data_IF_122127210209
#
_entry.id   IF_122127210209
#
_cell.length_a   1.000
_cell.length_b   1.000
_cell.length_c   1.000
_cell.angle_alpha   90.00
_cell.angle_beta   90.00
_cell.angle_gamma   90.00
#
_symmetry.space_group_name_H-M   'P 1'
#
loop_
_entity.id
_entity.type
_entity.pdbx_description
1 polymer ?
#
# COMPACT_ATOMS: atom_id res chain seq x y z
N UNK A 1 -35.48 -8.71 -42.02
CA UNK A 1 -35.49 -9.30 -40.36
C UNK A 1 -33.99 -9.68 -39.78
N UNK A 2 -33.42 -8.37 -39.58
CA UNK A 2 -32.22 -8.80 -39.02
C UNK A 2 -31.76 -8.60 -37.58
N UNK A 3 -31.74 -10.00 -36.77
CA UNK A 3 -31.44 -10.38 -35.95
C UNK A 3 -29.78 -9.51 -35.74
N UNK A 4 -29.31 -8.55 -35.13
CA UNK A 4 -28.50 -8.35 -34.39
C UNK A 4 -28.26 -9.27 -32.94
N UNK A 5 -27.45 -10.46 -32.90
CA UNK A 5 -26.60 -11.09 -32.17
C UNK A 5 -25.65 -10.13 -31.62
N UNK A 6 -25.66 -8.66 -30.90
CA UNK A 6 -24.28 -8.51 -30.37
C UNK A 6 -24.08 -9.14 -28.88
N UNK A 7 -23.07 -9.61 -29.48
CA UNK A 7 -22.50 -10.31 -28.05
C UNK A 7 -21.95 -9.68 -27.07
N UNK A 8 -22.70 -9.69 -25.71
CA UNK A 8 -22.18 -8.67 -24.74
C UNK A 8 -20.16 -9.39 -24.75
N UNK A 9 -19.54 -8.33 -25.31
CA UNK A 9 -17.88 -8.57 -24.56
C UNK A 9 -17.92 -8.57 -22.94
N UNK A 10 -18.09 -9.48 -22.55
CA UNK A 10 -17.45 -9.66 -21.35
C UNK A 10 -16.75 -8.17 -20.82
N UNK A 11 -16.92 -7.15 -19.95
CA UNK A 11 -16.16 -6.01 -19.63
C UNK A 11 -15.09 -6.96 -18.07
N UNK A 12 -13.87 -6.70 -18.50
CA UNK A 12 -12.56 -6.66 -17.85
C UNK A 12 -11.99 -5.38 -17.40
N UNK A 13 -12.50 -5.68 -15.38
CA UNK A 13 -11.96 -4.32 -14.96
C UNK A 13 -11.06 -4.86 -14.11
N UNK A 14 -9.60 -3.63 -13.98
CA UNK A 14 -8.51 -3.62 -13.19
C UNK A 14 -8.73 -2.58 -12.20
N UNK A 15 -9.11 -3.13 -10.89
CA UNK A 15 -8.41 -2.08 -9.41
C UNK A 15 -7.53 -2.43 -8.92
N UNK A 16 -6.70 -1.42 -8.83
CA UNK A 16 -5.20 -1.53 -8.55
C UNK A 16 -5.32 -0.12 -6.92
N UNK A 17 -4.83 -0.32 -6.09
CA UNK A 17 -4.42 0.37 -4.60
C UNK A 17 -3.25 0.13 -4.21
N UNK A 18 -2.41 1.20 -4.35
CA UNK A 18 -1.43 1.25 -3.61
C UNK A 18 -1.06 1.35 -2.31
N UNK A 19 -0.11 0.32 -1.78
CA UNK A 19 0.15 -0.19 -0.08
C UNK A 19 0.38 0.40 0.53
N UNK A 20 -0.31 1.55 1.65
CA UNK A 20 0.15 2.32 2.56
C UNK A 20 0.33 3.31 1.60
N UNK A 21 0.53 3.84 0.90
CA UNK A 21 1.12 4.93 0.42
C UNK A 21 1.71 5.69 0.48
N UNK A 22 1.19 6.94 1.51
CA UNK A 22 1.84 7.91 2.07
C UNK A 22 3.30 7.40 2.81
N UNK A 23 2.63 6.80 3.35
CA UNK A 23 3.99 5.53 4.51
C UNK A 23 5.07 5.39 3.49
N UNK A 24 4.75 4.22 2.38
CA UNK A 24 5.75 4.21 1.47
C UNK A 24 6.73 4.91 1.12
N UNK A 25 5.72 6.24 -0.10
CA UNK A 25 6.36 7.38 -0.04
C UNK A 25 7.79 7.74 0.74
N UNK A 26 6.79 8.09 1.91
CA UNK A 26 8.07 8.43 3.02
C UNK A 26 9.29 8.02 3.19
N UNK A 27 9.41 6.21 3.33
CA UNK A 27 9.67 5.28 3.00
C UNK A 27 11.13 5.30 2.33
N UNK A 28 10.60 5.13 1.10
CA UNK A 28 11.31 5.19 -0.70
C UNK A 28 12.30 6.81 -0.37
N UNK A 29 11.53 7.49 -0.53
CA UNK A 29 12.14 9.31 -0.24
C UNK A 29 13.54 9.15 0.42
N UNK A 30 13.69 8.34 2.00
CA UNK A 30 14.50 8.01 2.47
C UNK A 30 15.56 6.53 2.39
N UNK A 31 15.11 6.25 1.08
CA UNK A 31 16.42 4.57 0.51
C UNK A 31 15.61 3.73 1.96
N UNK A 32 14.91 3.68 1.93
CA UNK A 32 14.18 2.85 3.01
C UNK A 32 12.68 1.65 2.24
N UNK A 33 12.77 0.74 2.84
CA UNK A 33 11.69 -0.56 2.46
C UNK A 33 10.74 -0.13 3.66
N UNK A 34 9.50 0.09 3.04
CA UNK A 34 7.92 0.22 3.65
C UNK A 34 7.70 -1.18 3.95
N UNK A 35 8.27 -2.13 3.85
CA UNK A 35 8.06 -3.80 4.12
C UNK A 35 8.15 -3.74 5.23
N UNK A 36 9.36 -3.47 5.65
CA UNK A 36 10.72 -4.00 6.94
C UNK A 36 10.44 -2.79 7.85
N UNK A 37 10.51 -1.02 7.61
CA UNK A 37 10.56 -0.10 8.45
C UNK A 37 9.40 0.11 8.88
N UNK A 38 9.00 0.25 10.22
CA UNK A 38 8.50 1.21 11.14
C UNK A 38 8.27 2.06 10.71
N UNK A 39 6.83 2.89 10.47
CA UNK A 39 7.03 4.38 9.95
C UNK A 39 5.31 4.73 9.89
N UNK A 40 5.63 5.84 10.49
CA UNK A 40 3.64 6.47 10.54
C UNK A 40 3.95 7.90 9.98
N UNK A 41 3.31 8.26 8.96
CA UNK A 41 3.07 9.65 8.63
C UNK A 41 1.82 10.30 9.05
N UNK A 42 1.90 11.24 10.37
CA UNK A 42 1.40 12.23 11.07
C UNK A 42 2.05 13.50 11.49
N UNK A 43 1.14 14.37 11.32
CA UNK A 43 1.88 15.58 11.90
C UNK A 43 1.76 15.77 13.61
N UNK A 44 3.04 15.70 14.29
CA UNK A 44 3.24 15.57 15.48
C UNK A 44 3.69 16.93 16.32
N UNK A 45 3.64 17.59 15.35
CA UNK A 45 3.67 19.06 16.09
C UNK A 45 2.55 19.89 16.60
N UNK A 46 1.24 19.02 16.50
CA UNK A 46 -0.25 19.77 16.82
C UNK A 46 -0.33 19.58 17.88
N UNK A 47 -0.62 17.95 18.23
CA UNK A 47 -0.83 17.02 18.90
C UNK A 47 -0.80 16.02 19.10
N UNK A 48 -0.79 14.64 20.51
CA UNK A 48 -1.40 13.41 20.10
C UNK A 48 -2.77 13.01 19.26
N UNK A 49 -3.40 13.54 19.60
CA UNK A 49 -4.90 12.84 19.05
C UNK A 49 -4.85 13.38 17.74
N UNK A 50 -3.45 14.05 16.60
CA UNK A 50 -3.77 14.01 15.52
C UNK A 50 -3.90 12.08 14.68
N UNK A 51 -4.78 12.31 13.52
CA UNK A 51 -4.98 10.75 13.11
C UNK A 51 -3.64 10.95 11.80
N UNK A 52 -3.30 9.74 12.08
CA UNK A 52 -2.45 9.23 11.23
C UNK A 52 -2.68 9.06 9.92
N UNK A 53 -2.68 10.01 8.70
CA UNK A 53 -2.83 9.42 7.54
C UNK A 53 -2.61 8.48 6.75
N UNK A 54 -1.34 7.66 7.31
CA UNK A 54 -0.99 6.20 6.75
C UNK A 54 -0.15 5.42 8.01
N UNK A 55 0.23 4.52 7.84
CA UNK A 55 1.23 3.26 8.30
C UNK A 55 1.92 2.33 7.48
N UNK A 56 2.97 2.54 7.68
CA UNK A 56 3.86 1.15 6.82
C UNK A 56 2.93 -0.24 7.18
N UNK A 57 3.32 -0.83 5.86
CA UNK A 57 2.91 -2.47 6.15
C UNK A 57 3.47 -2.88 7.21
N UNK A 58 5.01 -3.04 7.22
CA UNK A 58 5.81 -3.27 8.32
C UNK A 58 5.16 -3.26 9.97
N UNK A 59 5.31 -1.48 10.54
CA UNK A 59 4.22 -1.44 11.87
C UNK A 59 2.66 -1.79 11.53
N UNK A 60 2.34 -2.13 10.69
CA UNK A 60 1.08 -2.77 10.55
C UNK A 60 0.77 -4.22 11.13
N UNK A 61 1.97 -5.14 10.58
CA UNK A 61 2.31 -6.31 10.89
C UNK A 61 2.06 -6.62 12.65
N UNK A 62 2.50 -5.46 13.29
CA UNK A 62 2.22 -5.68 14.65
C UNK A 62 0.47 -5.34 14.88
N UNK A 63 -0.07 -5.48 14.50
CA UNK A 63 -1.56 -5.05 15.05
C UNK A 63 -1.83 -3.60 15.35
N UNK A 64 -0.90 -2.50 14.22
CA UNK A 64 -1.35 -1.28 14.42
C UNK A 64 -2.74 -1.26 13.09
N UNK A 65 -3.74 -0.19 13.68
CA UNK A 65 -4.97 -0.26 12.99
C UNK A 65 -4.18 0.78 11.43
N UNK A 66 -5.16 0.88 10.35
CA UNK A 66 -4.78 1.38 9.03
C UNK A 66 -4.32 3.50 9.68
N UNK A 67 -5.52 3.44 10.40
CA UNK A 67 -5.92 5.06 10.37
C UNK A 67 -6.17 5.48 11.92
N UNK A 68 -5.03 5.08 13.14
CA UNK A 68 -5.45 5.31 14.23
C UNK A 68 -4.87 6.72 14.77
N UNK A 69 -5.15 7.24 15.90
CA UNK A 69 -4.16 8.71 16.36
C UNK A 69 -2.91 8.28 16.90
N UNK A 70 -2.07 9.06 17.20
CA UNK A 70 -0.96 8.99 17.13
C UNK A 70 -0.32 8.65 18.82
N UNK A 71 -1.65 8.87 19.43
CA UNK A 71 -1.44 8.67 20.83
C UNK A 71 -1.87 6.77 20.76
N UNK A 72 -2.67 6.33 20.15
CA UNK A 72 -2.93 5.07 20.04
C UNK A 72 -1.65 3.85 19.39
N UNK A 73 -1.08 4.75 18.37
CA UNK A 73 0.14 4.01 17.66
C UNK A 73 0.88 4.01 19.34
N UNK A 74 1.43 5.06 19.83
CA UNK A 74 2.16 5.37 21.13
C UNK A 74 1.76 4.13 21.99
N UNK A 75 0.63 3.99 22.41
CA UNK A 75 0.07 2.97 23.54
C UNK A 75 0.30 1.65 22.73
N UNK A 76 -0.01 1.20 21.88
CA UNK A 76 0.40 -0.41 21.27
C UNK A 76 2.01 -0.72 20.74
N UNK A 77 2.68 0.42 20.54
CA UNK A 77 4.15 0.20 20.63
C UNK A 77 4.70 -0.59 22.27
N UNK A 78 4.21 0.56 22.94
CA UNK A 78 4.51 0.23 24.42
C UNK A 78 3.81 -0.94 24.89
N UNK A 79 2.81 -1.59 24.55
CA UNK A 79 2.46 -3.10 25.00
C UNK A 79 2.86 -3.78 24.77
N UNK A 80 3.28 -3.67 23.06
CA UNK A 80 4.29 -4.65 22.13
C UNK A 80 5.65 -4.82 22.78
N UNK A 81 6.21 -3.62 23.14
CA UNK A 81 7.95 -3.16 24.05
C UNK A 81 7.21 -4.05 25.82
N UNK A 82 6.15 -3.75 26.20
CA UNK A 82 6.37 -4.23 27.24
C UNK A 82 6.44 -6.09 27.15
N UNK A 83 4.88 -6.64 26.18
CA UNK A 83 5.64 -7.95 26.48
C UNK A 83 7.13 -8.64 25.46
N UNK A 84 8.05 -7.78 25.02
CA UNK A 84 9.27 -8.55 24.77
C UNK A 84 10.04 -8.25 25.75
N UNK A 85 10.23 -7.21 26.53
CA UNK A 85 11.15 -6.51 27.29
C UNK A 85 10.42 -8.42 28.85
N UNK A 86 9.16 -8.51 28.69
CA UNK A 86 9.28 -9.63 29.64
C UNK A 86 10.04 -10.83 29.21
N UNK A 87 9.55 -11.29 27.87
CA UNK A 87 11.09 -12.28 27.43
C UNK A 87 12.74 -12.15 27.77
N UNK A 88 13.32 -10.89 28.04
CA UNK A 88 13.95 -11.15 28.28
C UNK A 88 14.53 -11.34 29.65
N UNK A 89 15.56 -12.36 29.51
CA UNK A 89 15.85 -12.31 30.84
C UNK A 89 16.53 -10.94 31.61
N UNK A 90 16.70 -10.10 31.75
CA UNK A 90 17.42 -9.28 32.04
C UNK A 90 16.17 -8.02 32.32
N UNK A 91 14.88 -8.11 31.66
CA UNK A 91 13.85 -7.31 31.49
C UNK A 91 14.29 -5.99 30.71
N UNK A 92 15.14 -5.40 30.62
CA UNK A 92 15.35 -4.28 29.82
C UNK A 92 16.36 -4.38 28.62
N UNK A 93 15.98 -3.36 27.57
CA UNK A 93 16.61 -3.55 26.30
C UNK A 93 17.69 -2.58 26.54
N UNK A 94 18.82 -3.11 25.52
CA UNK A 94 19.91 -2.62 25.49
C UNK A 94 20.18 -1.30 24.24
N UNK A 95 19.13 -1.07 22.96
CA UNK A 95 19.07 -0.26 21.98
C UNK A 95 17.53 -0.54 21.49
N UNK A 96 17.42 0.42 20.40
CA UNK A 96 16.08 0.34 19.68
C UNK A 96 16.22 0.34 18.11
N UNK A 97 15.51 0.02 17.53
CA UNK A 97 15.17 -0.03 15.96
C UNK A 97 13.78 -0.10 15.45
N UNK A 98 13.97 0.61 14.22
CA UNK A 98 12.69 0.74 13.64
C UNK A 98 12.54 -0.69 12.48
N UNK A 99 13.69 -1.17 12.25
CA UNK A 99 13.58 -2.19 11.11
C UNK A 99 13.08 -3.63 11.66
N UNK A 100 11.85 -4.38 11.20
CA UNK A 100 11.80 -5.81 11.98
C UNK A 100 12.64 -6.79 11.74
N UNK A 101 13.32 -7.03 10.52
CA UNK A 101 14.42 -7.72 10.53
C UNK A 101 15.57 -7.56 11.74
N UNK A 102 15.75 -6.95 12.16
CA UNK A 102 16.68 -6.71 13.44
C UNK A 102 15.50 -7.01 15.02
N UNK A 103 14.86 -6.36 15.07
CA UNK A 103 13.19 -6.74 15.87
C UNK A 103 13.45 -8.43 15.97
N UNK A 104 13.45 -9.10 15.01
CA UNK A 104 12.92 -10.82 14.58
C UNK A 104 14.37 -11.52 14.85
N UNK A 105 15.24 -10.79 14.42
CA UNK A 105 17.05 -11.53 14.96
C UNK A 105 17.29 -11.04 16.19
N UNK A 106 17.50 -10.00 17.03
CA UNK A 106 18.03 -9.73 18.21
C UNK A 106 16.51 -9.05 19.47
N UNK A 107 16.43 -9.96 19.96
CA UNK A 107 14.59 -9.82 20.68
C UNK A 107 15.15 -8.58 22.24
N UNK A 108 16.27 -8.70 22.00
CA UNK A 108 16.67 -7.52 22.71
C UNK A 108 16.76 -6.04 22.66
N UNK A 109 16.39 -5.77 21.48
CA UNK A 109 16.23 -4.40 20.60
C UNK A 109 14.59 -3.97 21.08
N UNK A 110 14.56 -2.83 21.18
CA UNK A 110 13.14 -2.23 21.47
C UNK A 110 12.16 -1.58 20.28
N UNK A 111 11.24 -2.31 20.09
CA UNK A 111 10.37 -1.47 18.84
C UNK A 111 10.59 0.08 18.96
N UNK A 112 11.07 0.44 17.87
CA UNK A 112 10.65 2.03 17.52
C UNK A 112 10.43 2.14 16.00
N UNK A 113 9.98 3.89 15.90
CA UNK A 113 9.19 3.82 14.74
C UNK A 113 9.51 5.08 14.63
N UNK A 114 9.83 5.34 13.08
CA UNK A 114 9.89 7.15 12.59
C UNK A 114 8.18 7.40 12.52
N UNK A 115 8.21 9.31 12.97
CA UNK A 115 7.39 9.76 12.66
C UNK A 115 7.83 10.90 11.71
N UNK A 116 6.60 10.39 10.24
CA UNK A 116 7.42 11.57 8.88
C UNK A 116 6.42 12.46 9.52
N UNK A 117 6.49 14.11 9.15
CA UNK A 117 5.22 14.44 8.71
C UNK A 117 4.47 14.80 7.23
N UNK A 118 3.42 15.29 7.42
CA UNK A 118 2.79 15.02 5.37
C UNK A 118 3.21 15.64 5.34
N UNK A 119 3.69 15.53 3.60
CA UNK A 119 3.81 16.39 2.46
C UNK A 119 3.30 15.40 1.20
N UNK A 120 1.79 16.44 1.36
CA UNK A 120 0.82 16.47 0.32
C UNK A 120 1.32 16.58 -1.15
N UNK A 121 2.32 17.79 -1.37
CA UNK A 121 2.49 17.68 -2.89
C UNK A 121 3.28 16.85 -3.16
N UNK A 122 4.30 16.09 -2.27
CA UNK A 122 5.18 15.37 -2.91
C UNK A 122 4.54 14.06 -3.15
N UNK A 123 3.39 13.66 -2.40
CA UNK A 123 2.30 12.66 -2.86
C UNK A 123 1.75 12.94 -4.06
N UNK A 124 1.37 14.17 -4.48
CA UNK A 124 -0.08 14.50 -5.59
C UNK A 124 1.24 14.11 -6.84
N UNK A 125 2.35 14.60 -6.45
CA UNK A 125 3.74 14.25 -7.33
C UNK A 125 3.97 12.75 -8.18
N UNK A 126 4.34 11.79 -6.86
CA UNK A 126 4.50 10.65 -7.11
C UNK A 126 3.06 9.91 -7.41
N UNK A 127 2.03 10.39 -7.17
CA UNK A 127 0.49 9.83 -7.78
C UNK A 127 0.78 9.57 -9.42
N UNK A 128 0.93 11.52 -9.97
CA UNK A 128 1.38 11.57 -11.44
C UNK A 128 2.08 11.10 -12.13
N UNK A 129 3.25 10.77 -11.40
CA UNK A 129 4.31 9.73 -12.39
C UNK A 129 4.06 8.05 -11.82
N UNK A 130 3.08 7.85 -10.96
CA UNK A 130 2.61 6.55 -11.23
C UNK A 130 1.75 6.54 -12.19
N UNK A 131 0.42 7.44 -12.65
CA UNK A 131 -0.02 7.43 -13.22
C UNK A 131 -0.03 7.50 -15.01
N UNK A 132 1.63 8.13 -15.20
CA UNK A 132 2.15 8.14 -15.98
C UNK A 132 2.77 6.61 -16.49
N UNK A 133 3.06 5.89 -15.59
CA UNK A 133 3.57 4.52 -16.00
C UNK A 133 2.25 4.01 -16.60
N UNK A 134 0.78 3.96 -16.27
CA UNK A 134 -0.28 3.42 -16.75
C UNK A 134 -0.70 3.76 -18.17
N UNK A 135 -0.52 5.35 -18.20
CA UNK A 135 -0.73 5.61 -19.75
C UNK A 135 0.32 5.20 -21.00
N UNK A 136 1.36 4.40 -20.18
CA UNK A 136 2.30 3.58 -21.21
C UNK A 136 1.46 2.19 -21.53
N UNK A 137 0.12 2.06 -21.32
CA UNK A 137 -0.21 0.71 -21.21
C UNK A 137 -1.52 1.19 -21.59
N UNK A 138 -2.33 1.72 -21.18
CA UNK A 138 -3.57 2.17 -21.28
C UNK A 138 -3.72 3.66 -21.76
N UNK A 139 -4.95 3.71 -23.09
CA UNK A 139 -5.56 5.14 -22.93
C UNK A 139 -6.48 5.96 -21.13
N UNK A 140 -6.06 6.96 -21.84
CA UNK A 140 -6.47 7.99 -20.31
C UNK A 140 -8.09 8.11 -20.51
N UNK A 141 -8.54 7.86 -21.15
CA UNK A 141 -10.07 7.49 -21.03
C UNK A 141 -10.97 6.57 -20.49
N UNK A 142 -9.90 5.36 -20.81
CA UNK A 142 -10.18 3.37 -19.83
C UNK A 142 -9.27 3.75 -18.76
N UNK A 143 -8.58 5.15 -18.04
CA UNK A 143 -8.24 4.69 -16.78
C UNK A 143 -9.60 5.78 -15.85
N UNK A 144 -9.61 5.32 -14.33
CA UNK A 144 -10.65 5.51 -13.70
C UNK A 144 -9.85 6.50 -12.20
N UNK A 145 -9.26 7.47 -11.95
CA UNK A 145 -8.37 8.28 -11.13
C UNK A 145 -9.50 7.97 -9.94
N UNK A 146 -9.62 7.02 -8.73
CA UNK A 146 -10.25 7.24 -7.86
C UNK A 146 -9.87 7.62 -6.88
N UNK A 147 -9.02 7.62 -6.22
CA UNK A 147 -8.04 8.51 -5.52
C UNK A 147 -6.61 8.66 -5.24
N UNK A 148 -5.98 9.51 -5.11
CA UNK A 148 -4.72 9.71 -4.85
C UNK A 148 -3.68 8.29 -4.85
N UNK A 149 -4.13 7.36 -4.56
CA UNK A 149 -3.66 5.79 -4.41
C UNK A 149 -4.16 4.47 -5.17
N UNK A 150 -5.58 5.02 -5.49
CA UNK A 150 -6.37 4.21 -5.72
C UNK A 150 -6.78 4.57 -7.72
N UNK A 151 -6.66 3.47 -8.39
CA UNK A 151 -7.47 3.38 -9.94
C UNK A 151 -8.11 3.02 -9.94
N UNK A 152 -9.25 2.40 -11.14
CA UNK A 152 -9.52 1.58 -12.25
C UNK A 152 -9.55 2.05 -13.51
N UNK A 153 -9.39 0.11 -14.15
CA UNK A 153 -8.49 0.47 -15.31
C UNK A 153 -9.80 -0.39 -16.27
N UNK A 154 -10.20 -0.06 -17.27
CA UNK A 154 -10.96 -1.02 -18.17
C UNK A 154 -9.80 -1.79 -19.38
N UNK A 155 -9.51 -3.01 -19.01
CA UNK A 155 -8.70 -4.03 -19.75
C UNK A 155 -9.18 -4.46 -21.00
N UNK A 156 -10.36 -4.55 -21.07
CA UNK A 156 -11.36 -5.02 -21.97
C UNK A 156 -10.57 -4.99 -23.52
N UNK A 157 -10.25 -3.96 -24.17
CA UNK A 157 -9.77 -4.35 -25.00
C UNK A 157 -8.39 -4.60 -25.42
N UNK A 158 -7.79 -4.17 -24.33
CA UNK A 158 -6.30 -4.39 -24.47
C UNK A 158 -5.56 -5.78 -23.61
N UNK A 159 -6.97 -6.60 -23.43
CA UNK A 159 -6.22 -7.69 -23.51
C UNK A 159 -5.94 -9.01 -24.52
N UNK A 160 -6.62 -8.60 -26.01
CA UNK A 160 -6.51 -8.88 -27.33
C UNK A 160 -5.50 -8.29 -27.69
N UNK A 161 -5.19 -7.00 -27.28
CA UNK A 161 -3.94 -5.67 -27.97
C UNK A 161 -2.67 -6.22 -28.03
N UNK A 162 -2.58 -6.77 -26.12
CA UNK A 162 -1.33 -7.25 -26.01
C UNK A 162 -1.02 -8.75 -25.91
N UNK A 163 -1.94 -9.50 -26.02
CA UNK A 163 -2.28 -10.98 -25.91
C UNK A 163 -1.67 -11.66 -24.62
N UNK A 164 -2.35 -10.87 -23.66
CA UNK A 164 -2.27 -11.47 -22.46
C UNK A 164 -3.67 -11.40 -21.51
N UNK A 165 -3.12 -12.27 -20.64
CA UNK A 165 -4.57 -12.19 -19.89
C UNK A 165 -4.49 -11.06 -18.88
N UNK A 166 -5.68 -11.34 -18.10
CA UNK A 166 -5.82 -9.82 -17.41
C UNK A 166 -4.99 -9.70 -15.78
N UNK A 167 -4.32 -10.72 -15.63
CA UNK A 167 -3.65 -10.96 -14.18
C UNK A 167 -1.95 -10.87 -14.85
N UNK A 168 -1.71 -11.40 -16.08
CA UNK A 168 -0.28 -10.56 -16.44
C UNK A 168 -0.10 -9.47 -17.39
N UNK A 169 -1.43 -8.82 -17.75
CA UNK A 169 -1.35 -7.23 -17.93
C UNK A 169 -1.01 -6.53 -16.33
N UNK A 170 -1.97 -7.29 -16.06
CA UNK A 170 -2.11 -6.16 -14.35
C UNK A 170 -0.83 -6.71 -13.63
N UNK A 171 -0.04 -7.52 -13.74
CA UNK A 171 1.16 -7.62 -12.94
C UNK A 171 2.31 -7.20 -13.73
N UNK A 172 2.27 -7.21 -14.77
CA UNK A 172 3.38 -5.99 -15.63
C UNK A 172 3.54 -4.43 -15.23
N UNK A 173 1.75 -3.97 -15.59
CA UNK A 173 1.53 -2.81 -14.80
C UNK A 173 1.89 -2.42 -13.47
N UNK A 174 1.81 -3.64 -12.45
CA UNK A 174 2.06 -3.02 -10.67
C UNK A 174 3.98 -3.56 -10.63
N UNK A 175 4.46 -4.41 -11.28
CA UNK A 175 5.39 -4.44 -11.60
C UNK A 175 6.67 -3.51 -12.09
N UNK A 176 6.06 -2.62 -13.23
CA UNK A 176 6.89 -1.60 -13.41
C UNK A 176 6.52 -0.01 -12.22
N UNK A 177 5.76 -0.03 -12.01
CA UNK A 177 5.05 0.77 -10.83
C UNK A 177 6.37 0.12 -9.86
N UNK A 178 6.57 -0.56 -9.76
CA UNK A 178 7.08 -1.02 -8.14
C UNK A 178 8.65 -0.88 -8.70
N UNK A 179 8.68 -0.88 -9.96
CA UNK A 179 10.04 -0.62 -10.71
C UNK A 179 11.08 0.45 -10.37
N UNK A 180 9.66 1.74 -11.22
CA UNK A 180 9.89 2.94 -11.01
C UNK A 180 9.83 3.47 -9.27
N UNK A 181 9.12 3.45 -8.68
CA UNK A 181 9.01 3.71 -7.42
C UNK A 181 9.47 3.09 -6.50
N UNK A 182 10.06 2.05 -5.90
CA UNK A 182 9.65 1.37 -4.96
C UNK A 182 8.82 0.62 -3.77
N UNK A 183 7.35 1.61 -4.27
CA UNK A 183 5.72 0.89 -3.65
C UNK A 183 5.46 -0.01 -4.47
N UNK A 184 4.90 -0.85 -3.64
CA UNK A 184 3.91 -2.27 -3.61
C UNK A 184 2.71 -1.76 -3.93
N UNK A 185 1.86 -2.70 -4.85
CA UNK A 185 0.13 -2.03 -5.19
C UNK A 185 -0.64 -3.33 -4.85
N UNK A 186 -1.85 -3.78 -4.48
CA UNK A 186 -2.63 -4.43 -4.69
C UNK A 186 -3.31 -3.99 -5.92
N UNK A 187 -4.26 -5.44 -6.30
CA UNK A 187 -4.79 -5.56 -7.35
C UNK A 187 -6.11 -6.53 -7.41
N UNK A 188 -6.91 -5.91 -7.87
CA UNK A 188 -8.19 -7.00 -8.17
C UNK A 188 -8.83 -6.68 -9.75
N UNK A 189 -9.36 -8.04 -10.04
CA UNK A 189 -9.93 -8.17 -11.39
C UNK A 189 -11.51 -8.63 -11.16
N UNK A 190 -12.43 -7.65 -12.01
CA UNK A 190 -13.39 -8.33 -11.91
C UNK A 190 -14.91 -8.27 -13.34
N UNK A 191 -15.73 -8.18 -13.72
CA UNK A 191 -16.38 -8.01 -14.45
C UNK A 191 -16.98 -6.91 -14.64
N UNK A 192 -17.12 -5.62 -13.75
CA UNK A 192 -16.77 -4.34 -13.56
C UNK A 192 -16.38 -3.75 -12.48
N UNK A 193 -16.56 -2.97 -12.16
CA UNK A 193 -15.59 -1.92 -11.28
C UNK A 193 -15.49 -2.26 -9.69
N UNK A 194 -17.05 -2.58 -9.30
CA UNK A 194 -17.38 -2.91 -8.23
C UNK A 194 -16.89 -4.08 -7.93
N UNK A 195 -17.08 -5.60 -8.60
CA UNK A 195 -16.28 -6.78 -7.94
C UNK A 195 -15.08 -6.51 -8.25
N UNK A 196 -14.39 -6.04 -9.20
CA UNK A 196 -12.39 -5.36 -8.96
C UNK A 196 -12.40 -4.78 -7.70
N UNK A 197 -12.98 -3.78 -7.65
CA UNK A 197 -12.95 -3.54 -6.25
C UNK A 197 -12.89 -4.45 -4.96
N UNK A 198 -14.44 -5.55 -4.83
CA UNK A 198 -14.21 -6.75 -4.10
C UNK A 198 -12.75 -7.30 -4.11
N UNK A 199 -12.88 -7.78 -5.19
CA UNK A 199 -11.59 -8.70 -5.32
C UNK A 199 -10.38 -8.01 -4.86
N UNK A 200 -9.93 -6.86 -5.02
CA UNK A 200 -8.83 -6.19 -4.38
C UNK A 200 -8.81 -6.57 -2.88
N UNK A 201 -10.26 -5.75 -1.93
CA UNK A 201 -10.40 -5.42 -0.73
C UNK A 201 -10.48 -6.80 -0.07
N UNK A 202 -11.53 -7.90 -0.66
CA UNK A 202 -11.30 -8.95 0.57
C UNK A 202 -10.39 -9.83 -0.04
N UNK A 203 -10.22 -9.98 -1.19
CA UNK A 203 -9.18 -11.23 -1.39
C UNK A 203 -7.57 -11.12 -1.58
N UNK A 204 -7.32 -9.94 -2.24
CA UNK A 204 -5.76 -9.04 -2.40
C UNK A 204 -5.08 -9.02 -1.27
N UNK A 205 -5.94 -8.00 -0.35
CA UNK A 205 -5.44 -7.66 0.85
C UNK A 205 -5.37 -8.73 1.87
N UNK A 206 -6.25 -9.26 2.33
CA UNK A 206 -6.04 -10.60 3.21
C UNK A 206 -4.64 -11.53 2.78
N UNK A 207 -4.56 -11.85 1.77
CA UNK A 207 -3.54 -12.58 1.28
C UNK A 207 -1.89 -11.71 1.09
N UNK A 208 -1.65 -10.64 1.11
CA UNK A 208 -0.63 -9.58 1.48
C UNK A 208 -0.06 -9.39 2.57
N UNK A 209 -1.12 -9.81 3.31
CA UNK A 209 -0.55 -9.46 5.45
C UNK A 209 0.08 -10.18 5.73
#
# INVERSE_FOLDING_TARGET
MFVFWGGYMERTYLCIDLKSYYASVECVDRGLDPMVINLVVADASRTDKTICLAISPALKSFGVSGRPRLFEVKQKVRDINYDRRMKIPAKAFWDKTCDIRELEADPTLELDYIVAPPRMMRYMEVSAGIYDIYLKYIAPEDIHVYSIDEAFIDLTTYLDFYKMNARDLASKIIGDVFEATGITATAGIGTNMYLAKVAMDIVAKKNAS
#
